data_IF_189156691491
#
_entry.id   IF_189156691491
#
_cell.length_a   1.000
_cell.length_b   1.000
_cell.length_c   1.000
_cell.angle_alpha   90.00
_cell.angle_beta   90.00
_cell.angle_gamma   90.00
#
_symmetry.space_group_name_H-M   'P 1'
#
loop_
_entity.id
_entity.type
_entity.pdbx_description
1 polymer ?
#
# COMPACT_ATOMS: atom_id res chain seq x y z
N UNK A 1 15.43 -4.35 -15.09
CA UNK A 1 16.04 -4.16 -14.11
C UNK A 1 16.05 -5.85 -13.24
N UNK A 2 16.50 -6.17 -12.52
CA UNK A 2 16.64 -7.71 -12.05
C UNK A 2 16.15 -7.58 -11.04
N UNK A 3 14.81 -9.11 -10.28
CA UNK A 3 13.82 -9.36 -9.70
C UNK A 3 14.24 -9.02 -8.51
N UNK A 4 16.11 -9.54 -8.23
CA UNK A 4 16.17 -8.99 -6.51
C UNK A 4 15.77 -7.00 -6.49
N UNK A 5 16.51 -6.46 -7.03
CA UNK A 5 16.32 -5.09 -7.05
C UNK A 5 14.68 -4.78 -7.13
N UNK A 6 14.11 -5.52 -7.71
CA UNK A 6 12.40 -5.11 -7.76
C UNK A 6 11.71 -5.32 -6.29
N UNK A 7 12.19 -6.66 -6.17
CA UNK A 7 11.57 -7.41 -4.52
C UNK A 7 12.03 -6.08 -3.66
N UNK A 8 13.43 -5.74 -3.28
CA UNK A 8 14.00 -4.55 -2.64
C UNK A 8 13.27 -3.67 -2.95
N UNK A 9 12.99 -2.87 -3.90
CA UNK A 9 12.06 -1.85 -4.04
C UNK A 9 10.84 -2.03 -3.25
N UNK A 10 9.75 -3.06 -3.68
CA UNK A 10 8.76 -3.45 -3.45
C UNK A 10 8.70 -3.46 -1.39
N UNK A 11 10.10 -3.65 -1.09
CA UNK A 11 9.59 -3.71 0.36
C UNK A 11 10.04 -2.72 1.04
N UNK A 12 11.28 -1.72 0.60
CA UNK A 12 10.75 -0.58 0.98
C UNK A 12 9.80 0.52 1.03
N UNK A 13 9.18 0.07 -0.44
CA UNK A 13 7.96 0.90 -0.50
C UNK A 13 6.81 0.62 0.34
N UNK A 14 6.86 -0.69 0.50
CA UNK A 14 5.62 -1.50 2.14
C UNK A 14 6.13 -1.02 3.30
N UNK A 15 7.84 -0.78 3.34
CA UNK A 15 8.23 -0.49 4.62
C UNK A 15 7.75 0.60 5.05
N UNK A 16 7.99 2.17 3.85
CA UNK A 16 7.03 3.22 3.45
C UNK A 16 5.44 3.50 4.24
N UNK A 17 4.88 2.37 3.56
CA UNK A 17 3.35 2.58 3.87
C UNK A 17 3.33 1.92 5.43
N UNK A 18 4.63 1.21 5.93
CA UNK A 18 3.99 0.72 7.37
C UNK A 18 4.30 2.21 8.55
N UNK A 19 5.02 3.41 8.31
CA UNK A 19 5.15 4.47 8.79
C UNK A 19 3.91 4.96 8.65
N UNK A 20 3.09 5.09 8.13
CA UNK A 20 2.18 6.04 8.20
C UNK A 20 1.40 6.32 9.32
N UNK A 21 1.08 5.33 10.26
CA UNK A 21 0.39 5.60 11.20
C UNK A 21 1.45 6.36 11.85
N UNK A 22 2.71 6.82 11.84
CA UNK A 22 3.49 7.79 12.61
C UNK A 22 2.74 8.77 12.43
N UNK A 23 2.97 9.83 11.17
CA UNK A 23 2.16 10.57 10.69
C UNK A 23 0.79 10.94 10.90
N UNK A 24 -0.05 9.69 10.82
CA UNK A 24 -2.05 9.97 10.87
C UNK A 24 -1.93 10.08 12.67
N UNK A 25 -1.26 9.33 13.28
CA UNK A 25 -1.17 9.76 14.78
C UNK A 25 -1.09 11.39 15.45
N UNK A 26 -0.15 12.05 14.74
CA UNK A 26 0.54 12.74 15.25
C UNK A 26 -0.73 13.95 14.63
N UNK A 27 -1.23 13.86 13.49
CA UNK A 27 -2.33 15.03 12.89
C UNK A 27 -3.67 14.45 13.53
N UNK A 28 -3.74 13.29 14.19
CA UNK A 28 -4.80 13.28 14.45
C UNK A 28 -5.00 14.22 15.77
N UNK A 29 -3.78 13.96 16.52
CA UNK A 29 -3.67 14.75 17.83
C UNK A 29 -3.84 16.20 17.32
N UNK A 30 -3.30 16.48 16.47
CA UNK A 30 -3.95 18.17 16.19
C UNK A 30 -4.94 18.44 16.01
N UNK A 31 -5.90 17.41 15.54
CA UNK A 31 -7.46 18.09 14.97
C UNK A 31 -8.02 17.56 13.94
N UNK A 32 -6.82 17.05 13.25
CA UNK A 32 -7.09 16.80 11.91
C UNK A 32 -8.47 15.40 11.83
N UNK A 33 -9.19 14.86 10.97
CA UNK A 33 -9.72 13.94 10.58
C UNK A 33 -9.05 12.37 9.89
N UNK A 34 -9.39 11.76 9.89
CA UNK A 34 -8.96 10.75 8.93
C UNK A 34 -9.13 11.10 7.09
N UNK A 35 -10.29 11.59 7.09
CA UNK A 35 -11.23 12.14 5.32
C UNK A 35 -9.90 13.45 5.08
N UNK A 36 -9.48 14.17 6.25
CA UNK A 36 -8.73 15.27 6.05
C UNK A 36 -7.21 14.48 5.87
N UNK A 37 -6.51 13.84 6.59
CA UNK A 37 -5.57 13.05 6.37
C UNK A 37 -5.39 12.70 5.04
N UNK A 38 -6.06 11.86 4.84
CA UNK A 38 -5.86 11.29 3.12
C UNK A 38 -5.93 12.12 1.79
N UNK A 39 -6.79 13.37 2.42
CA UNK A 39 -7.31 13.93 1.17
C UNK A 39 -5.56 15.19 0.93
N UNK A 40 -5.21 15.85 2.48
CA UNK A 40 -3.99 16.22 2.07
C UNK A 40 -2.89 15.43 1.91
N UNK A 41 -2.59 13.84 2.18
CA UNK A 41 -1.72 12.85 2.03
C UNK A 41 -1.84 12.92 0.46
N UNK A 42 -3.17 12.71 -0.35
CA UNK A 42 -3.38 12.42 -1.60
C UNK A 42 -2.55 13.86 -2.71
N UNK A 43 -2.97 15.20 -2.15
CA UNK A 43 -2.96 16.29 -2.13
C UNK A 43 -1.05 16.71 -2.18
N UNK A 44 -0.60 16.37 -1.90
CA UNK A 44 0.88 16.26 -1.08
C UNK A 44 1.76 15.75 -1.73
N UNK A 45 1.56 14.53 -2.34
CA UNK A 45 1.67 13.38 -2.57
C UNK A 45 1.94 13.72 -4.18
N UNK A 46 0.28 14.04 -4.83
CA UNK A 46 0.52 14.94 -6.28
C UNK A 46 1.43 16.00 -6.35
N UNK A 47 1.38 17.09 -5.57
CA UNK A 47 2.14 17.98 -5.35
C UNK A 47 4.10 17.73 -5.65
N UNK A 48 4.48 16.94 -4.11
CA UNK A 48 5.91 16.22 -5.14
C UNK A 48 5.79 15.60 -5.79
N UNK A 49 5.16 15.00 -6.30
CA UNK A 49 5.33 14.18 -7.90
C UNK A 49 5.31 14.88 -8.80
N UNK A 50 4.43 16.09 -8.92
CA UNK A 50 4.66 17.03 -10.49
C UNK A 50 5.56 17.64 -10.44
N UNK A 51 6.04 18.36 -8.85
CA UNK A 51 6.77 19.08 -9.22
C UNK A 51 8.37 18.15 -9.30
N UNK A 52 8.69 17.42 -8.73
CA UNK A 52 9.55 16.36 -9.08
C UNK A 52 9.58 15.89 -10.73
N UNK A 53 8.29 15.47 -11.31
CA UNK A 53 8.46 14.82 -13.04
C UNK A 53 8.58 16.28 -14.06
N UNK A 54 8.53 17.82 -12.94
CA UNK A 54 8.25 18.70 -13.96
C UNK A 54 9.77 19.25 -14.04
N UNK A 55 10.98 18.71 -13.07
CA UNK A 55 12.30 19.23 -13.04
C UNK A 55 13.28 18.44 -13.55
N UNK A 56 12.94 16.91 -13.63
CA UNK A 56 13.50 16.13 -13.73
C UNK A 56 13.25 15.52 -15.63
N UNK A 57 12.01 15.53 -16.09
CA UNK A 57 11.71 15.09 -17.42
C UNK A 57 9.81 15.61 -17.29
N UNK A 58 9.71 16.52 -18.01
CA UNK A 58 8.30 17.11 -18.37
C UNK A 58 7.71 16.33 -19.10
N UNK A 59 8.14 15.82 -20.12
CA UNK A 59 8.09 14.58 -21.63
C UNK A 59 7.35 13.59 -20.94
N UNK A 60 7.39 12.86 -19.16
CA UNK A 60 6.78 12.37 -18.62
C UNK A 60 5.40 12.53 -18.69
N UNK A 61 4.81 13.74 -18.17
CA UNK A 61 3.48 14.65 -17.86
C UNK A 61 2.72 14.15 -19.09
N UNK A 62 2.95 13.97 -20.62
CA UNK A 62 2.27 14.11 -21.70
C UNK A 62 1.89 12.89 -21.25
N UNK A 63 0.40 12.71 -21.11
CA UNK A 63 -0.41 11.49 -21.70
C UNK A 63 -1.69 11.39 -22.57
N UNK A 64 -2.17 10.63 -23.04
CA UNK A 64 -2.97 10.59 -24.15
C UNK A 64 -4.32 10.60 -23.59
N UNK A 65 -4.82 11.03 -23.66
CA UNK A 65 -6.64 11.49 -22.82
C UNK A 65 -7.92 10.41 -22.58
N UNK A 66 -7.52 9.63 -23.95
CA UNK A 66 -7.94 8.23 -23.80
C UNK A 66 -7.77 7.26 -23.04
N UNK A 67 -6.71 7.31 -22.22
CA UNK A 67 -5.95 6.49 -21.20
C UNK A 67 -6.06 7.37 -20.08
N UNK A 68 -6.75 8.18 -19.98
CA UNK A 68 -7.55 8.45 -18.43
C UNK A 68 -8.37 7.22 -17.65
N UNK A 69 -9.09 6.57 -18.38
CA UNK A 69 -9.66 5.21 -17.84
C UNK A 69 -8.18 4.51 -16.92
N UNK A 70 -6.88 4.34 -17.32
CA UNK A 70 -6.23 3.70 -16.45
C UNK A 70 -5.84 4.71 -14.90
N UNK A 71 -5.98 5.66 -14.89
CA UNK A 71 -5.52 6.73 -13.89
C UNK A 71 -6.48 6.92 -13.07
N UNK A 72 -7.84 7.01 -13.24
CA UNK A 72 -9.25 6.78 -12.82
C UNK A 72 -9.35 5.08 -12.28
N UNK A 73 -8.86 4.36 -12.75
CA UNK A 73 -8.97 2.96 -12.24
C UNK A 73 -7.57 3.01 -11.12
N UNK A 74 -6.66 3.27 -11.29
CA UNK A 74 -5.66 3.61 -9.88
C UNK A 74 -6.07 4.82 -8.86
N UNK A 75 -6.53 5.96 -9.36
CA UNK A 75 -6.60 7.08 -8.40
C UNK A 75 -7.87 6.78 -7.95
N UNK A 76 -8.83 6.75 -8.79
CA UNK A 76 -10.57 6.83 -7.86
C UNK A 76 -10.42 5.12 -7.49
N UNK A 77 -10.95 4.61 -8.09
CA UNK A 77 -11.59 3.14 -8.14
C UNK A 77 -10.55 2.32 -7.10
N UNK A 78 -9.24 2.47 -7.02
CA UNK A 78 -8.23 1.96 -6.11
C UNK A 78 -7.96 2.96 -5.31
N UNK A 79 -7.32 4.09 -5.09
CA UNK A 79 -6.89 4.81 -3.88
C UNK A 79 -8.15 5.57 -3.42
N UNK A 80 -9.02 6.06 -3.86
CA UNK A 80 -10.28 6.87 -3.41
C UNK A 80 -10.86 5.82 -2.83
N UNK A 81 -11.55 4.99 -3.36
CA UNK A 81 -12.76 4.41 -2.52
C UNK A 81 -12.25 3.14 -1.66
N UNK A 82 -10.63 2.98 -1.28
CA UNK A 82 -10.10 2.00 -0.73
C UNK A 82 -10.21 2.57 0.89
N UNK A 83 -9.95 4.18 0.62
CA UNK A 83 -9.87 5.05 1.87
C UNK A 83 -11.46 4.88 1.81
N UNK A 84 -11.99 5.21 1.22
CA UNK A 84 -13.09 5.17 1.92
C UNK A 84 -14.41 3.99 2.15
N UNK A 85 -13.80 2.89 1.20
CA UNK A 85 -14.36 1.30 2.64
C UNK A 85 -13.93 1.59 3.65
N UNK A 86 -12.80 1.47 3.52
CA UNK A 86 -11.39 1.04 4.79
C UNK A 86 -12.03 2.31 6.47
N UNK A 87 -12.32 3.65 6.07
CA UNK A 87 -12.88 4.50 7.02
C UNK A 87 -14.22 4.09 7.42
N UNK A 88 -14.65 3.83 6.62
CA UNK A 88 -16.45 3.38 6.77
C UNK A 88 -16.21 1.84 7.70
N UNK A 89 -15.32 1.01 7.20
CA UNK A 89 -15.34 -0.70 8.14
C UNK A 89 -14.70 -0.10 9.77
N UNK A 90 -13.73 1.07 9.83
CA UNK A 90 -13.31 1.16 11.10
C UNK A 90 -14.79 1.92 11.52
N UNK A 91 -15.37 2.82 10.98
CA UNK A 91 -16.26 3.47 11.79
C UNK A 91 -17.60 2.46 12.42
N UNK A 92 -17.74 1.52 11.23
CA UNK A 92 -18.94 -0.04 11.35
C UNK A 92 -18.49 -1.11 12.51
N UNK A 93 -16.82 -0.86 12.66
CA UNK A 93 -15.96 -2.26 13.02
C UNK A 93 -15.58 -1.94 14.41
N UNK A 94 -13.99 -2.15 14.25
CA UNK A 94 -12.75 -1.54 14.51
C UNK A 94 -11.39 -1.65 13.70
N UNK A 95 -10.30 -0.39 14.10
CA UNK A 95 -9.56 -0.30 13.63
C UNK A 95 -8.86 -2.13 13.40
N UNK A 96 -8.42 -2.86 14.27
CA UNK A 96 -7.92 -3.83 14.07
C UNK A 96 -8.45 -4.63 12.88
N UNK A 97 -10.35 -4.87 13.01
CA UNK A 97 -11.13 -5.71 12.26
C UNK A 97 -11.02 -5.13 10.71
N UNK A 98 -11.42 -3.69 10.37
CA UNK A 98 -11.27 -3.57 9.56
C UNK A 98 -9.76 -3.08 8.28
N UNK A 99 -8.07 -2.99 9.42
CA UNK A 99 -6.90 -3.54 8.83
C UNK A 99 -6.97 -4.97 8.83
N UNK A 100 -7.26 -6.47 9.39
CA UNK A 100 -7.05 -7.44 8.66
C UNK A 100 -8.16 -7.76 7.43
N UNK A 101 -9.05 -7.22 7.56
CA UNK A 101 -9.61 -7.19 5.98
C UNK A 101 -9.49 -7.03 5.11
N UNK A 102 -8.51 -5.35 5.22
CA UNK A 102 -7.88 -4.64 4.13
C UNK A 102 -6.68 -5.76 4.04
N UNK A 103 -5.80 -6.43 4.56
CA UNK A 103 -4.88 -7.31 4.25
C UNK A 103 -5.57 -8.74 3.52
N UNK A 104 -6.37 -8.97 3.10
CA UNK A 104 -6.93 -9.58 2.05
C UNK A 104 -7.02 -9.33 0.89
N UNK A 105 -6.02 -8.35 0.60
CA UNK A 105 -5.63 -8.06 -0.77
C UNK A 105 -4.85 -8.50 -1.23
N UNK A 106 -3.72 -8.86 -0.66
CA UNK A 106 -2.65 -9.84 -1.73
C UNK A 106 -2.98 -11.55 -2.38
N UNK A 107 -4.85 -11.50 -1.55
CA UNK A 107 -5.62 -12.64 -2.32
C UNK A 107 -6.25 -12.58 -3.66
N UNK A 108 -7.07 -10.93 -3.42
CA UNK A 108 -7.49 -10.42 -4.38
C UNK A 108 -6.78 -10.16 -5.53
N UNK A 109 -5.08 -9.66 -5.71
CA UNK A 109 -4.25 -9.44 -6.13
C UNK A 109 -3.94 -11.08 -6.52
N UNK A 110 -4.03 -11.39 -6.08
CA UNK A 110 -3.15 -13.16 -6.57
C UNK A 110 -4.12 -13.82 -7.43
N UNK A 111 -5.76 -13.86 -7.55
CA UNK A 111 -6.87 -14.39 -8.09
C UNK A 111 -7.38 -13.80 -9.36
N UNK A 112 -7.02 -12.05 -9.29
CA UNK A 112 -7.26 -11.13 -10.28
C UNK A 112 -5.82 -11.53 -11.48
N UNK A 113 -4.37 -11.77 -10.58
CA UNK A 113 -3.41 -11.83 -11.52
C UNK A 113 -3.74 -13.33 -12.04
N UNK A 114 -4.36 -14.43 -11.83
CA UNK A 114 -4.01 -15.45 -12.26
C UNK A 114 -5.72 -15.44 -13.84
N UNK A 115 -6.44 -14.55 -13.66
CA UNK A 115 -7.59 -14.54 -14.76
C UNK A 115 -7.09 -13.78 -15.42
N UNK A 116 -6.46 -12.44 -14.97
CA UNK A 116 -6.36 -11.43 -16.44
C UNK A 116 -4.92 -11.38 -16.67
N UNK A 117 -4.09 -12.05 -15.71
CA UNK A 117 -2.59 -11.82 -16.81
C UNK A 117 -2.18 -13.50 -16.66
N UNK A 118 -3.15 -14.44 -16.05
CA UNK A 118 -2.65 -15.73 -16.56
C UNK A 118 -1.25 -16.29 -15.81
N UNK A 119 -0.98 -15.50 -14.46
CA UNK A 119 0.06 -15.88 -13.92
C UNK A 119 -0.19 -17.11 -12.94
N UNK A 120 0.93 -18.19 -12.79
CA UNK A 120 0.59 -19.11 -12.09
C UNK A 120 0.97 -19.36 -11.00
N UNK A 121 -0.44 -20.10 -10.31
CA UNK A 121 -0.86 -20.38 -8.98
C UNK A 121 0.20 -21.55 -8.38
N UNK A 122 1.25 -21.34 -8.28
CA UNK A 122 2.56 -22.08 -8.13
C UNK A 122 2.26 -22.44 -6.40
N UNK A 123 2.51 -23.79 -5.78
CA UNK A 123 2.19 -24.25 -4.48
C UNK A 123 3.11 -22.67 -3.76
N UNK A 124 4.14 -22.71 -4.33
CA UNK A 124 4.87 -21.22 -3.14
C UNK A 124 4.25 -20.19 -3.13
N UNK A 125 3.86 -20.16 -4.14
CA UNK A 125 2.49 -18.45 -3.70
C UNK A 125 1.65 -18.40 -2.83
N UNK A 126 1.35 -19.93 -3.00
CA UNK A 126 -0.46 -20.54 -2.27
C UNK A 126 0.43 -20.17 -1.05
N UNK A 127 1.41 -20.96 -0.70
CA UNK A 127 1.97 -21.44 1.00
C UNK A 127 2.45 -19.86 1.50
N UNK A 128 3.38 -19.38 0.41
CA UNK A 128 3.24 -17.91 1.15
C UNK A 128 2.40 -16.58 1.15
N UNK A 129 1.01 -16.73 -0.20
CA UNK A 129 0.16 -15.86 0.56
C UNK A 129 -0.83 -16.63 1.80
N UNK A 130 -1.08 -17.74 2.09
CA UNK A 130 -1.45 -18.55 3.44
C UNK A 130 -0.63 -17.91 4.49
N UNK A 131 0.72 -17.94 4.38
CA UNK A 131 0.88 -17.76 5.83
C UNK A 131 1.77 -16.31 6.21
N UNK A 132 1.98 -14.91 4.88
CA UNK A 132 1.62 -14.15 5.16
C UNK A 132 0.03 -13.43 5.96
N UNK A 133 -1.24 -13.89 5.09
CA UNK A 133 -2.57 -13.57 5.58
C UNK A 133 -2.44 -14.03 7.06
N UNK A 134 -1.91 -14.97 7.52
CA UNK A 134 -2.29 -15.37 8.76
C UNK A 134 -1.04 -14.71 9.87
N UNK A 135 -0.06 -14.47 9.13
CA UNK A 135 0.78 -13.36 10.19
C UNK A 135 0.07 -11.80 10.26
N UNK A 136 -0.34 -11.70 9.21
CA UNK A 136 -0.74 -10.48 9.23
C UNK A 136 -1.95 -9.57 10.27
N UNK A 137 -3.31 -10.97 10.35
CA UNK A 137 -3.63 -10.92 11.30
C UNK A 137 -3.55 -10.89 12.62
N UNK A 138 -2.07 -11.97 12.94
CA UNK A 138 -1.49 -12.02 14.41
C UNK A 138 -0.82 -10.73 14.66
N UNK A 139 -0.08 -10.01 13.83
CA UNK A 139 0.23 -8.74 14.23
C UNK A 139 -0.23 -7.47 14.38
N UNK A 140 -1.63 -7.72 13.52
CA UNK A 140 -2.66 -6.48 13.90
C UNK A 140 -3.39 -6.71 14.83
N UNK A 141 -3.43 -8.17 15.25
CA UNK A 141 -4.13 -8.37 16.64
C UNK A 141 -5.42 -9.21 16.38
N UNK A 142 -5.53 -10.69 16.10
CA UNK A 142 -6.89 -11.15 15.93
C UNK A 142 -8.00 -10.92 17.25
N UNK A 143 -7.49 -10.99 18.71
CA UNK A 143 -8.23 -10.56 19.97
C UNK A 143 -8.50 -9.09 20.62
N UNK A 144 -9.08 -8.49 20.10
CA UNK A 144 -9.81 -7.56 20.47
C UNK A 144 -11.39 -8.40 20.98
N UNK A 145 -11.86 -8.15 22.32
CA UNK A 145 -12.97 -8.56 22.48
C UNK A 145 -13.83 -9.00 21.75
N UNK A 146 -14.22 -9.90 20.87
CA UNK A 146 -15.45 -10.15 19.84
C UNK A 146 -16.66 -10.10 20.51
N UNK A 147 -17.06 -9.61 21.36
CA UNK A 147 -18.31 -9.21 22.80
C UNK A 147 -19.19 -8.82 21.68
N UNK A 148 -19.03 -8.04 20.56
CA UNK A 148 -19.98 -7.42 19.40
C UNK A 148 -19.91 -8.41 18.28
N UNK A 149 -20.83 -8.57 17.34
CA UNK A 149 -21.72 -9.32 16.73
C UNK A 149 -20.39 -7.90 15.70
N UNK A 150 -19.89 -8.62 14.28
CA UNK A 150 -19.43 -7.33 13.31
C UNK A 150 -20.96 -7.77 12.29
N UNK A 151 -21.09 -6.13 12.24
CA UNK A 151 -22.66 -5.87 11.10
C UNK A 151 -21.65 -6.56 9.97
N UNK A 152 -22.84 -7.56 8.80
CA UNK A 152 -22.32 -7.48 7.90
C UNK A 152 -22.06 -6.50 6.88
N UNK A 153 -22.55 -5.28 7.11
CA UNK A 153 -22.33 -3.95 6.29
C UNK A 153 -20.98 -3.44 6.74
N UNK A 154 -20.23 -3.79 7.59
CA UNK A 154 -18.93 -3.38 8.20
C UNK A 154 -17.98 -4.59 7.84
N UNK A 155 -18.36 -6.16 7.69
CA UNK A 155 -17.51 -6.65 7.38
C UNK A 155 -17.44 -6.92 5.86
N UNK A 156 -18.52 -6.33 4.73
CA UNK A 156 -18.32 -5.85 3.32
C UNK A 156 -17.82 -4.66 3.11
N UNK A 157 -17.80 -3.65 3.53
CA UNK A 157 -16.63 -2.96 3.75
C UNK A 157 -15.29 -2.45 3.89
N UNK A 158 -14.94 -3.38 5.07
CA UNK A 158 -13.63 -4.06 4.99
C UNK A 158 -13.06 -4.81 4.05
N UNK A 159 -13.97 -5.90 3.73
CA UNK A 159 -13.77 -6.32 2.39
C UNK A 159 -13.13 -6.03 1.32
N UNK A 160 -13.99 -4.90 1.03
CA UNK A 160 -14.44 -3.70 0.28
C UNK A 160 -13.10 -3.01 -0.22
N UNK A 161 -12.61 -2.69 1.51
CA UNK A 161 -11.15 -2.29 1.25
C UNK A 161 -9.85 -2.81 0.96
N UNK A 162 -10.09 -4.26 0.76
CA UNK A 162 -8.53 -5.03 0.51
C UNK A 162 -8.99 -5.02 -0.98
N UNK A 163 -10.10 -5.45 -1.66
CA UNK A 163 -10.72 -5.29 -2.96
C UNK A 163 -10.02 -4.06 -3.73
N UNK A 164 -10.50 -2.77 -3.07
CA UNK A 164 -9.85 -1.67 -4.19
C UNK A 164 -8.68 -1.45 -4.07
N UNK A 165 -7.99 -1.94 -2.63
CA UNK A 165 -6.43 -1.87 -2.83
C UNK A 165 -5.38 -2.76 -4.22
N UNK A 166 -6.39 -4.24 -3.67
CA UNK A 166 -5.61 -5.09 -4.93
C UNK A 166 -5.88 -4.57 -6.56
N UNK A 167 -6.98 -3.63 -6.31
CA UNK A 167 -7.49 -3.11 -8.15
C UNK A 167 -6.39 -2.17 -8.52
N UNK A 168 -5.24 -1.58 -7.51
CA UNK A 168 -3.88 -0.72 -7.97
C UNK A 168 -2.90 -1.27 -8.67
N UNK A 169 -2.80 -3.04 -7.75
CA UNK A 169 -1.61 -2.95 -8.63
C UNK A 169 -2.25 -3.68 -10.04
N UNK A 170 -3.27 -4.44 -10.22
CA UNK A 170 -4.01 -4.82 -11.39
C UNK A 170 -4.31 -3.45 -12.45
N UNK A 171 -4.80 -1.98 -11.98
CA UNK A 171 -4.31 -1.12 -13.36
C UNK A 171 -3.28 -0.68 -13.75
N UNK A 172 -2.36 -0.72 -12.53
CA UNK A 172 -0.80 -0.12 -12.44
C UNK A 172 0.03 -1.12 -13.71
N UNK A 173 -0.40 -2.59 -13.91
CA UNK A 173 0.34 -3.14 -14.69
C UNK A 173 -0.54 -3.00 -16.03
N UNK A 174 -1.39 -2.74 -16.33
CA UNK A 174 -2.12 -1.93 -17.46
C UNK A 174 -1.73 -0.79 -17.44
N UNK A 175 -1.56 -0.07 -16.86
CA UNK A 175 -1.29 1.21 -17.13
C UNK A 175 0.70 1.37 -17.57
N UNK A 176 1.40 0.41 -16.80
CA UNK A 176 2.61 0.42 -16.98
C UNK A 176 2.62 -0.23 -18.29
N UNK A 177 1.88 -1.27 -18.91
CA UNK A 177 2.81 -1.13 -20.68
C UNK A 177 2.49 0.03 -22.04
N UNK A 178 2.22 0.90 -21.29
CA UNK A 178 2.08 2.27 -21.45
C UNK A 178 3.22 3.56 -21.32
N UNK A 179 2.72 3.36 -20.11
CA UNK A 179 3.78 4.62 -19.78
C UNK A 179 4.95 3.92 -18.59
N UNK A 180 5.31 4.84 -18.46
CA UNK A 180 6.49 4.42 -16.58
C UNK A 180 5.66 4.66 -15.54
N UNK A 181 6.61 4.34 -14.58
CA UNK A 181 6.10 4.44 -13.39
C UNK A 181 5.87 5.29 -12.29
N UNK A 182 6.90 6.61 -13.35
CA UNK A 182 6.60 7.64 -12.27
C UNK A 182 5.20 8.58 -12.92
N UNK A 183 5.16 8.26 -14.36
CA UNK A 183 3.89 8.93 -14.66
C UNK A 183 3.05 8.34 -14.19
N UNK A 184 2.38 6.93 -13.96
CA UNK A 184 1.59 6.46 -13.29
C UNK A 184 1.19 6.82 -11.85
N UNK A 185 2.31 7.16 -11.26
CA UNK A 185 2.02 7.45 -10.29
C UNK A 185 2.09 8.96 -9.55
N UNK A 186 2.46 9.80 -10.64
CA UNK A 186 2.35 11.43 -11.13
C UNK A 186 0.30 11.31 -11.11
N UNK A 187 -0.21 10.61 -12.07
CA UNK A 187 -1.99 10.60 -12.45
C UNK A 187 -2.59 9.82 -11.39
N UNK A 188 -2.09 8.73 -10.35
CA UNK A 188 -2.82 8.12 -9.78
C UNK A 188 -3.17 9.06 -8.63
N UNK A 189 -1.98 9.95 -8.55
CA UNK A 189 -2.12 10.93 -7.08
C UNK A 189 -2.86 12.33 -7.20
N UNK A 190 -2.87 12.71 -8.42
CA UNK A 190 -3.45 13.74 -9.35
C UNK A 190 -4.99 13.38 -9.28
N UNK A 191 -5.41 11.84 -9.53
CA UNK A 191 -7.32 11.94 -9.93
C UNK A 191 -7.16 10.98 -8.49
N UNK A 192 -6.37 10.81 -7.62
CA UNK A 192 -7.07 10.47 -6.26
C UNK A 192 -7.63 11.45 -5.55
N UNK A 193 -6.39 12.63 -5.93
CA UNK A 193 -6.62 13.96 -4.65
C UNK A 193 -7.93 15.10 -5.41
N UNK A 194 -7.72 14.93 -7.29
CA UNK A 194 -9.22 15.57 -7.17
C UNK A 194 -10.63 15.05 -6.82
N UNK A 195 -10.20 13.54 -6.74
CA UNK A 195 -11.79 13.17 -6.37
C UNK A 195 -12.07 12.74 -5.02
N UNK A 196 -10.63 12.92 -4.01
CA UNK A 196 -10.99 13.11 -2.46
C UNK A 196 -11.32 14.71 -2.12
N UNK A 197 -10.72 15.54 -2.62
CA UNK A 197 -10.69 16.85 -2.17
C UNK A 197 -12.19 17.23 -1.84
N UNK A 198 -12.93 17.40 -3.06
CA UNK A 198 -14.69 17.59 -2.33
C UNK A 198 -15.13 17.36 -1.74
N UNK A 199 -14.55 16.34 -0.72
CA UNK A 199 -15.32 16.01 0.49
C UNK A 199 -14.70 15.77 1.67
N UNK A 200 -13.48 16.45 1.60
CA UNK A 200 -12.14 16.91 2.48
C UNK A 200 -12.62 17.87 3.83
N UNK A 201 -13.66 18.51 3.72
CA UNK A 201 -13.92 19.42 4.75
C UNK A 201 -12.39 20.43 4.71
N UNK A 202 -11.82 20.87 4.16
CA UNK A 202 -10.18 21.08 4.55
C UNK A 202 -11.08 22.74 4.92
N UNK A 203 -11.54 23.21 4.40
CA UNK A 203 -11.57 25.05 4.86
C UNK A 203 -12.02 25.17 6.38
N UNK A 204 -12.44 23.95 6.65
CA UNK A 204 -12.69 23.93 8.62
C UNK A 204 -11.36 23.95 9.19
N UNK A 205 -10.42 23.39 8.50
CA UNK A 205 -9.23 23.63 9.59
C UNK A 205 -8.14 24.55 8.95
N UNK A 206 -8.32 25.54 8.64
CA UNK A 206 -7.03 26.17 8.21
C UNK A 206 -7.02 26.84 9.23
N UNK A 207 -7.05 27.22 10.37
CA UNK A 207 -6.26 28.02 11.64
C UNK A 207 -5.30 26.44 11.82
N UNK A 208 -5.48 25.57 11.89
CA UNK A 208 -4.26 24.70 12.13
C UNK A 208 -3.16 24.33 11.43
N UNK A 209 -3.46 24.86 9.95
CA UNK A 209 -1.94 25.39 9.18
C UNK A 209 -0.98 26.49 9.85
N UNK A 210 -1.07 27.21 10.86
CA UNK A 210 -0.83 27.60 11.51
C UNK A 210 0.57 27.54 11.68
N UNK A 211 0.04 26.35 12.43
CA UNK A 211 1.23 25.18 13.06
C UNK A 211 2.57 24.81 12.34
N UNK A 212 3.41 25.47 12.80
CA UNK A 212 4.71 24.80 11.92
C UNK A 212 5.01 23.01 11.80
N UNK A 213 4.39 22.24 13.12
CA UNK A 213 4.70 20.94 13.10
C UNK A 213 3.76 20.29 12.51
N UNK A 214 2.70 20.54 11.98
CA UNK A 214 2.01 20.35 10.91
C UNK A 214 2.38 20.49 9.64
N UNK A 215 3.48 20.76 9.36
CA UNK A 215 3.76 20.96 7.85
C UNK A 215 4.87 19.73 7.46
N UNK A 216 5.57 19.67 8.96
CA UNK A 216 6.46 18.06 9.27
C UNK A 216 5.80 17.15 9.13
N UNK A 217 4.85 16.63 9.65
CA UNK A 217 3.85 16.14 9.63
C UNK A 217 2.97 15.59 7.92
N UNK A 218 2.71 16.79 7.34
CA UNK A 218 2.38 16.84 6.36
C UNK A 218 3.72 16.12 4.92
N UNK A 219 4.60 17.29 5.13
CA UNK A 219 5.72 16.97 4.32
C UNK A 219 6.04 15.26 4.49
N UNK A 220 6.21 14.63 5.73
CA UNK A 220 6.34 13.07 5.94
C UNK A 220 5.81 12.29 5.50
N UNK A 221 4.06 12.43 5.78
CA UNK A 221 3.15 11.72 5.13
C UNK A 221 3.18 11.71 3.38
N UNK A 222 3.30 13.18 3.51
CA UNK A 222 3.17 12.99 1.23
C UNK A 222 4.31 12.31 1.11
N UNK A 223 5.69 12.48 1.16
CA UNK A 223 6.61 12.51 0.79
C UNK A 223 7.12 11.10 0.79
N UNK A 224 7.20 10.82 1.80
CA UNK A 224 8.35 9.72 2.38
C UNK A 224 7.09 8.80 2.15
N UNK A 225 5.62 8.36 2.50
CA UNK A 225 4.65 7.40 3.04
C UNK A 225 3.62 7.08 1.66
N UNK A 226 3.89 7.98 1.20
CA UNK A 226 2.91 8.28 0.12
C UNK A 226 4.05 8.61 -1.79
N UNK A 227 4.35 9.25 -1.75
CA UNK A 227 5.03 9.70 -2.87
C UNK A 227 6.37 8.74 -3.56
N UNK A 228 6.96 8.80 -2.23
CA UNK A 228 7.90 7.50 -2.37
C UNK A 228 7.81 6.26 -2.09
N UNK A 229 7.13 6.11 -1.14
CA UNK A 229 6.37 4.50 -1.04
C UNK A 229 5.51 4.01 -1.99
N UNK A 230 4.88 4.35 -2.96
CA UNK A 230 4.51 4.40 -4.48
C UNK A 230 5.13 4.13 -5.21
N UNK A 231 6.19 5.07 -5.83
CA UNK A 231 7.09 5.07 -6.44
C UNK A 231 8.05 4.13 -6.66
N UNK A 232 8.62 3.85 -5.94
CA UNK A 232 9.45 2.47 -5.51
C UNK A 232 8.52 1.36 -5.81
N UNK A 233 7.36 1.06 -4.81
CA UNK A 233 6.45 -0.29 -5.26
C UNK A 233 6.22 -0.14 -6.71
N UNK A 234 5.26 1.07 -7.25
CA UNK A 234 5.23 0.67 -8.54
C UNK A 234 6.04 0.28 -9.87
N UNK A 235 7.30 0.94 -9.50
CA UNK A 235 8.52 0.83 -10.27
C UNK A 235 9.16 -0.42 -9.93
N UNK A 236 8.75 -1.36 -8.71
CA UNK A 236 9.44 -2.70 -8.79
C UNK A 236 8.12 -3.74 -9.16
N UNK A 237 7.00 -2.84 -8.91
CA UNK A 237 5.96 -4.06 -9.45
C UNK A 237 5.82 -4.09 -11.41
N UNK A 238 6.58 -3.37 -11.97
CA UNK A 238 6.89 -3.30 -13.48
C UNK A 238 7.75 -4.28 -13.78
N UNK A 239 8.75 -4.49 -12.69
CA UNK A 239 9.27 -5.61 -12.87
C UNK A 239 9.03 -7.55 -12.59
N UNK A 240 8.09 -7.67 -11.78
CA UNK A 240 7.84 -8.82 -11.29
C UNK A 240 6.36 -8.51 -11.21
N UNK A 241 5.51 -9.51 -10.86
CA UNK A 241 4.23 -10.40 -11.18
C UNK A 241 3.56 -9.90 -9.77
N UNK A 242 2.26 -9.39 -10.43
CA UNK A 242 1.63 -8.75 -9.45
C UNK A 242 1.39 -9.06 -7.94
N UNK A 243 1.00 -10.87 -8.15
CA UNK A 243 0.94 -11.46 -6.99
C UNK A 243 1.77 -11.59 -6.19
N UNK A 244 3.57 -11.57 -6.30
CA UNK A 244 4.11 -11.97 -5.38
C UNK A 244 4.65 -10.17 -4.65
N UNK A 245 4.55 -8.98 -5.73
CA UNK A 245 4.54 -7.70 -5.48
C UNK A 245 3.26 -7.77 -4.01
N UNK A 246 2.14 -7.89 -4.39
CA UNK A 246 1.31 -7.78 -2.50
C UNK A 246 1.72 -8.86 -2.02
N UNK A 247 2.46 -9.60 -1.98
CA UNK A 247 2.64 -10.87 -0.94
C UNK A 247 4.01 -9.96 -0.17
N UNK A 248 4.83 -9.78 -0.46
CA UNK A 248 5.93 -8.79 -0.38
C UNK A 248 5.30 -7.52 -0.21
N UNK A 249 4.24 -6.78 -0.53
CA UNK A 249 4.13 -5.55 0.26
C UNK A 249 3.26 -5.68 2.02
N UNK A 250 3.24 -7.15 2.16
CA UNK A 250 2.53 -7.35 3.71
C UNK A 250 3.91 -7.15 4.75
N UNK A 251 4.88 -6.65 4.52
CA UNK A 251 5.56 -5.98 5.30
C UNK A 251 5.34 -4.50 5.99
N UNK A 252 4.25 -4.62 5.28
CA UNK A 252 3.83 -2.44 6.05
C UNK A 252 3.27 -3.29 7.36
N UNK A 253 2.33 -3.78 7.80
CA UNK A 253 2.04 -4.70 9.11
C UNK A 253 2.79 -4.41 9.84
N UNK A 254 4.36 -5.40 9.71
CA UNK A 254 5.51 -5.56 10.90
C UNK A 254 5.90 -4.39 10.97
N UNK A 255 5.95 -3.50 9.82
CA UNK A 255 6.82 -2.16 10.32
C UNK A 255 5.48 -1.04 10.60
N UNK A 256 4.63 -1.27 10.58
CA UNK A 256 4.04 -0.83 11.53
C UNK A 256 3.54 -0.89 13.25
N UNK A 257 3.71 -2.28 13.43
CA UNK A 257 4.18 -2.82 14.69
C UNK A 257 5.21 -2.37 15.31
N UNK A 258 6.67 -2.07 14.48
CA UNK A 258 7.59 -1.85 15.16
C UNK A 258 7.79 -0.42 15.08
N UNK A 259 7.24 0.40 14.22
CA UNK A 259 7.00 1.69 14.34
C UNK A 259 6.43 1.88 15.85
N UNK A 260 5.16 1.17 16.18
CA UNK A 260 4.12 1.53 17.26
C UNK A 260 5.23 0.96 18.83
N UNK A 261 5.87 0.20 18.65
CA UNK A 261 7.08 -0.35 19.76
C UNK A 261 8.34 0.58 20.08
N UNK A 262 8.53 1.02 19.22
CA UNK A 262 9.47 1.88 19.09
C UNK A 262 9.05 3.45 19.25
N UNK A 263 8.26 3.85 18.56
CA UNK A 263 7.72 5.08 18.65
C UNK A 263 6.65 5.41 20.38
N UNK A 264 5.90 4.39 19.93
CA UNK A 264 4.91 4.81 21.04
C UNK A 264 5.14 3.92 21.87
N UNK A 265 5.72 2.94 22.25
CA UNK A 265 6.17 1.92 23.33
C UNK A 265 5.09 1.79 23.76
N UNK A 266 4.61 0.84 22.64
CA UNK A 266 3.89 0.09 22.99
C UNK A 266 4.18 -1.14 23.04
N UNK A 267 3.75 -2.75 23.73
CA UNK A 267 4.43 -3.86 24.27
C UNK A 267 4.07 -4.61 23.13
N UNK A 268 4.50 -5.27 22.34
CA UNK A 268 4.65 -6.43 21.45
C UNK A 268 4.19 -7.83 22.18
N UNK A 269 2.85 -8.32 22.20
CA UNK A 269 2.70 -9.71 22.75
C UNK A 269 3.33 -10.68 22.00
N UNK A 270 3.24 -11.68 22.05
CA UNK A 270 3.27 -13.41 21.97
C UNK A 270 3.04 -12.96 20.54
N UNK A 271 1.83 -13.10 19.98
CA UNK A 271 1.19 -13.30 18.58
C UNK A 271 1.76 -12.68 17.96
N UNK A 272 1.77 -10.86 18.11
CA UNK A 272 2.14 -10.40 17.46
C UNK A 272 4.20 -10.62 17.18
N UNK A 273 4.38 -11.21 18.22
CA UNK A 273 6.19 -11.62 17.37
C UNK A 273 5.86 -12.67 16.61
N UNK A 274 5.28 -13.68 16.42
CA UNK A 274 4.81 -14.92 15.81
C UNK A 274 4.32 -14.46 14.51
N UNK A 275 3.82 -13.55 14.50
CA UNK A 275 2.72 -12.93 12.95
C UNK A 275 4.03 -12.40 12.37
N UNK A 276 4.84 -11.24 12.94
CA UNK A 276 6.39 -10.64 12.23
C UNK A 276 6.88 -11.64 11.85
N UNK A 277 7.16 -13.17 12.25
CA UNK A 277 8.34 -14.00 11.87
C UNK A 277 7.68 -14.69 10.60
N UNK A 278 5.70 -15.05 10.89
CA UNK A 278 5.76 -15.42 9.53
C UNK A 278 5.53 -14.64 8.30
N UNK A 279 4.95 -13.40 8.59
CA UNK A 279 5.15 -12.37 7.55
C UNK A 279 6.42 -12.14 6.72
N UNK A 280 7.86 -12.00 7.47
CA UNK A 280 9.17 -11.75 6.77
C UNK A 280 8.85 -14.28 6.55
N UNK A 281 8.76 -14.91 6.44
CA UNK A 281 9.08 -16.13 6.37
C UNK A 281 8.54 -16.22 4.79
N UNK A 282 6.96 -15.72 5.05
CA UNK A 282 6.28 -15.66 3.59
C UNK A 282 6.82 -14.77 2.28
N UNK A 283 7.21 -13.47 2.99
CA UNK A 283 7.64 -12.82 1.82
C UNK A 283 8.76 -13.33 1.59
N UNK A 284 10.13 -14.26 2.02
CA UNK A 284 11.02 -14.80 1.56
C UNK A 284 10.40 -15.74 0.73
N UNK A 285 10.12 -16.54 1.51
CA UNK A 285 9.58 -17.96 0.42
C UNK A 285 9.04 -17.37 -1.10
N UNK A 286 8.39 -15.93 -1.17
CA UNK A 286 7.44 -15.69 -2.29
C UNK A 286 8.67 -15.36 -3.25
N UNK A 287 9.80 -14.86 -2.70
CA UNK A 287 10.92 -14.23 -4.11
C UNK A 287 11.20 -15.99 -4.61
N UNK A 288 11.31 -15.99 -5.56
CA UNK A 288 12.24 -16.77 -6.87
C UNK A 288 13.50 -16.97 -6.71
N UNK A 289 14.04 -18.39 -6.63
CA UNK A 289 15.05 -18.78 -6.51
C UNK A 289 15.74 -17.79 -7.01
N UNK A 290 16.83 -16.66 -6.60
CA UNK A 290 18.03 -16.12 -7.71
C UNK A 290 18.47 -17.36 -8.35
N UNK A 291 18.83 -17.37 -9.86
CA UNK A 291 19.84 -17.80 -10.78
C UNK A 291 21.66 -17.62 -10.58
N UNK A 292 21.34 -17.35 -9.11
CA UNK A 292 22.99 -17.93 -8.56
C UNK A 292 23.69 -19.25 -8.43
N UNK A 293 22.56 -20.21 -9.09
CA UNK A 293 22.83 -21.53 -8.82
C UNK A 293 23.49 -21.57 -10.25
N UNK A 294 22.66 -21.23 -11.57
CA UNK A 294 22.88 -21.59 -12.99
C UNK A 294 24.65 -21.63 -13.60
N UNK A 295 25.24 -20.35 -12.59
CA UNK A 295 26.63 -19.46 -13.03
C UNK A 295 27.56 -20.90 -12.25
N UNK A 296 27.04 -21.03 -11.04
CA UNK A 296 27.80 -22.69 -10.96
C UNK A 296 27.72 -23.64 -11.33
N UNK A 297 27.13 -24.15 -11.96
CA UNK A 297 26.55 -25.07 -12.67
C UNK A 297 27.13 -24.95 -13.88
N UNK A 298 27.45 -24.14 -14.61
CA UNK A 298 27.88 -23.77 -15.58
C UNK A 298 29.19 -23.91 -15.95
N UNK A 299 29.69 -23.32 -14.78
CA UNK A 299 31.58 -23.36 -14.62
C UNK A 299 32.21 -24.96 -14.11
N UNK A 300 31.23 -25.56 -13.50
CA UNK A 300 31.40 -26.96 -13.23
C UNK A 300 31.47 -28.12 -14.41
N UNK A 301 30.53 -27.28 -15.10
CA UNK A 301 30.62 -28.43 -16.36
C UNK A 301 31.63 -27.66 -17.94
N UNK A 302 32.01 -27.09 -17.68
CA UNK A 302 33.38 -26.33 -18.52
C UNK A 302 34.99 -27.24 -18.12
#
# INVERSE_FOLDING_TARGET
MNKKKAYLLIAIGAALWGIIGLFVTYLNKLGFSSIQIVTIRAITAAFFLLFYTLFKDPQRLKIQLQDSKYFIGTGIISVALFNWCLFSAIRETSISIAAILLYTAPAFVTIFSRILFKEALTSRKILALVTTLIGCALVIGIFPDVSGSISLYGFMLGLGSGFFYALYSIFCKFALRKYDSLTVTVYTFVFAAVAVTPFSGLSSIFPLFSNPRVWLYIVGLGFFSTMLAYTLYTKGLNAVESSRASIIATIEPVVASLVSFLVFNEKLNLFQHIGIAMVLAGVLLVQEPSEVLDEESSLLSK
#
